data_IF_834931033472
#
_entry.id   IF_834931033472
#
_cell.length_a   1.000
_cell.length_b   1.000
_cell.length_c   1.000
_cell.angle_alpha   90.00
_cell.angle_beta   90.00
_cell.angle_gamma   90.00
#
_symmetry.space_group_name_H-M   'P 1'
#
loop_
_entity.id
_entity.type
_entity.pdbx_description
1 polymer ?
#
# COMPACT_ATOMS: atom_id res chain seq x y z
N UNK A 1 -2.58 40.46 35.41
CA UNK A 1 -1.28 40.07 34.97
C UNK A 1 -1.26 38.09 35.21
N UNK A 2 -1.01 37.33 34.01
CA UNK A 2 -1.39 35.79 34.70
C UNK A 2 -0.21 35.73 35.04
N UNK A 3 0.25 35.47 36.19
CA UNK A 3 1.33 34.55 36.79
C UNK A 3 1.99 33.47 36.24
N UNK A 4 2.93 32.67 34.81
CA UNK A 4 3.40 32.13 34.34
C UNK A 4 3.75 31.53 35.52
N UNK A 5 3.12 29.93 35.45
CA UNK A 5 4.11 28.84 37.05
C UNK A 5 5.06 28.24 35.86
N UNK A 6 6.22 28.51 36.19
CA UNK A 6 7.23 27.78 35.76
C UNK A 6 7.79 26.49 36.36
N UNK A 7 6.59 26.44 37.33
CA UNK A 7 7.38 24.91 38.52
C UNK A 7 6.84 23.93 37.52
N UNK A 8 5.82 23.75 36.53
CA UNK A 8 5.62 22.40 35.49
C UNK A 8 6.54 22.31 34.28
N UNK A 9 7.84 22.12 34.76
CA UNK A 9 8.89 21.45 34.11
C UNK A 9 8.59 19.86 33.97
N UNK A 10 7.91 19.62 32.67
CA UNK A 10 7.47 18.64 32.10
C UNK A 10 8.82 17.68 32.33
N UNK A 11 8.60 16.67 33.08
CA UNK A 11 9.88 15.31 33.59
C UNK A 11 10.16 15.29 32.45
N UNK A 12 11.68 15.16 31.92
CA UNK A 12 12.73 14.41 31.10
C UNK A 12 12.00 12.87 30.76
N UNK A 13 11.59 12.39 29.04
CA UNK A 13 11.15 11.42 29.41
C UNK A 13 11.95 10.26 28.99
N UNK A 14 11.55 9.24 29.92
CA UNK A 14 11.67 7.98 30.09
C UNK A 14 12.79 7.29 29.28
N UNK A 15 13.07 6.18 29.42
CA UNK A 15 13.99 5.09 28.66
C UNK A 15 12.95 4.17 27.49
N UNK A 16 12.10 4.32 28.22
CA UNK A 16 10.61 3.50 27.40
C UNK A 16 9.83 4.46 26.53
N UNK A 17 9.82 5.45 26.91
CA UNK A 17 9.41 6.09 26.16
C UNK A 17 9.91 7.13 25.10
N UNK A 18 10.92 7.25 25.04
CA UNK A 18 12.18 7.50 24.15
C UNK A 18 12.50 5.99 23.10
N UNK A 19 12.16 5.14 23.18
CA UNK A 19 11.82 3.92 22.68
C UNK A 19 10.51 4.40 21.65
N UNK A 20 9.74 3.98 22.54
CA UNK A 20 8.20 4.47 21.94
C UNK A 20 7.95 5.30 20.54
N UNK A 21 8.59 6.53 21.14
CA UNK A 21 8.85 7.58 20.40
C UNK A 21 9.50 7.36 19.08
N UNK A 22 10.82 6.47 19.15
CA UNK A 22 11.69 5.94 17.84
C UNK A 22 10.89 5.02 16.75
N UNK A 23 10.52 3.86 17.65
CA UNK A 23 9.37 3.02 17.28
C UNK A 23 8.35 3.56 16.22
N UNK A 24 7.63 4.84 16.65
CA UNK A 24 6.36 5.61 16.36
C UNK A 24 7.34 6.63 14.70
N UNK A 25 8.17 6.80 15.01
CA UNK A 25 8.85 7.34 13.84
C UNK A 25 9.06 6.66 12.60
N UNK A 26 9.79 5.76 12.87
CA UNK A 26 10.18 4.38 12.32
C UNK A 26 8.51 3.92 11.37
N UNK A 27 7.43 3.69 12.15
CA UNK A 27 6.29 2.92 11.22
C UNK A 27 5.88 3.98 10.84
N UNK A 28 5.95 5.20 10.77
CA UNK A 28 5.57 6.68 10.20
C UNK A 28 6.27 6.17 9.01
N UNK A 29 7.60 6.32 8.89
CA UNK A 29 8.75 6.86 7.52
C UNK A 29 8.43 5.26 7.08
N UNK A 30 8.60 4.18 7.15
CA UNK A 30 7.77 3.17 6.82
C UNK A 30 6.36 2.75 6.05
N UNK A 31 5.75 3.13 6.58
CA UNK A 31 4.07 3.43 5.99
C UNK A 31 4.82 4.77 4.88
N UNK A 32 5.49 5.58 4.46
CA UNK A 32 5.61 6.40 3.71
C UNK A 32 6.20 6.04 2.81
N UNK A 33 7.56 5.27 3.06
CA UNK A 33 7.87 4.04 1.62
C UNK A 33 6.86 3.34 1.20
N UNK A 34 6.04 2.64 1.71
CA UNK A 34 5.68 1.84 1.35
C UNK A 34 3.79 2.58 0.70
N UNK A 35 3.63 3.68 0.67
CA UNK A 35 2.38 4.90 0.06
C UNK A 35 2.99 4.85 -1.36
N UNK A 36 4.44 5.65 -1.50
CA UNK A 36 4.99 5.95 -2.39
C UNK A 36 5.73 5.09 -3.41
N UNK A 37 5.54 3.24 -3.17
CA UNK A 37 5.52 2.82 -3.91
C UNK A 37 4.50 2.49 -4.63
N UNK A 38 3.47 2.33 -3.53
CA UNK A 38 1.94 1.94 -3.93
C UNK A 38 0.86 2.58 -4.95
N UNK A 39 1.56 3.99 -4.68
CA UNK A 39 1.48 5.04 -5.44
C UNK A 39 1.91 5.16 -7.01
N UNK A 40 3.01 4.67 -7.10
CA UNK A 40 3.75 4.60 -8.19
C UNK A 40 2.89 3.67 -9.17
N UNK A 41 2.81 2.53 -8.58
CA UNK A 41 1.96 1.21 -9.10
C UNK A 41 0.43 2.02 -9.81
N UNK A 42 0.04 2.48 -8.71
CA UNK A 42 -1.67 3.12 -9.00
C UNK A 42 -1.79 4.61 -9.40
N UNK A 43 -0.55 5.19 -9.82
CA UNK A 43 -0.86 6.63 -9.75
C UNK A 43 -1.09 6.60 -11.89
N UNK A 44 -1.09 6.02 -12.63
CA UNK A 44 -1.54 5.73 -13.81
C UNK A 44 -3.11 5.47 -14.29
N UNK A 45 -3.87 5.41 -13.08
CA UNK A 45 -4.96 5.06 -13.17
C UNK A 45 -5.97 5.93 -12.36
N UNK A 46 -7.12 6.65 -12.85
CA UNK A 46 -7.59 7.54 -11.94
C UNK A 46 -8.33 7.13 -10.64
N UNK A 47 -8.71 7.50 -9.43
CA UNK A 47 -9.34 7.13 -8.43
C UNK A 47 -10.69 6.09 -9.15
N UNK A 48 -11.64 6.71 -9.83
CA UNK A 48 -13.00 6.07 -9.94
C UNK A 48 -12.58 5.04 -11.15
N UNK A 49 -11.44 4.82 -11.49
CA UNK A 49 -11.25 3.79 -12.70
C UNK A 49 -10.58 2.30 -11.46
N UNK A 50 -9.84 3.17 -10.60
CA UNK A 50 -8.99 2.35 -9.72
C UNK A 50 -10.53 1.23 -8.66
N UNK A 51 -11.58 2.22 -8.29
CA UNK A 51 -12.63 1.53 -7.71
C UNK A 51 -13.24 0.38 -8.76
N UNK A 52 -13.38 0.51 -9.65
CA UNK A 52 -14.11 -0.33 -10.29
C UNK A 52 -13.15 -1.58 -10.55
N UNK A 53 -11.66 -1.85 -10.45
CA UNK A 53 -11.45 -3.13 -10.71
C UNK A 53 -12.21 -4.39 -9.98
N UNK A 54 -12.75 -4.64 -8.79
CA UNK A 54 -13.11 -5.64 -8.69
C UNK A 54 -14.19 -5.80 -9.10
N UNK A 55 -15.18 -5.05 -10.14
CA UNK A 55 -15.87 -5.38 -10.77
C UNK A 55 -15.33 -5.81 -12.20
N UNK A 56 -14.36 -5.17 -12.60
CA UNK A 56 -13.65 -5.59 -13.88
C UNK A 56 -13.10 -7.09 -14.10
N UNK A 57 -12.26 -7.28 -12.46
CA UNK A 57 -11.73 -8.81 -12.03
C UNK A 57 -13.02 -9.35 -12.06
N UNK A 58 -13.89 -9.57 -11.35
CA UNK A 58 -15.33 -10.13 -11.56
C UNK A 58 -15.95 -10.52 -13.22
N UNK A 59 -16.19 -9.84 -13.55
CA UNK A 59 -16.61 -9.92 -14.96
C UNK A 59 -15.60 -10.71 -15.94
N UNK A 60 -14.40 -10.18 -16.10
CA UNK A 60 -12.82 -11.20 -16.51
C UNK A 60 -13.20 -12.78 -16.20
N UNK A 61 -13.38 -12.63 -14.72
CA UNK A 61 -13.27 -14.01 -14.64
C UNK A 61 -14.41 -14.93 -14.88
N UNK A 62 -15.52 -14.28 -14.76
CA UNK A 62 -16.95 -15.07 -15.54
C UNK A 62 -16.83 -14.74 -16.80
N UNK A 63 -16.23 -14.41 -17.48
CA UNK A 63 -16.01 -14.43 -19.19
C UNK A 63 -14.88 -15.61 -19.45
N UNK A 64 -14.22 -15.66 -18.74
CA UNK A 64 -13.15 -16.87 -19.26
C UNK A 64 -13.37 -18.12 -18.35
N UNK A 65 -14.35 -18.23 -17.61
CA UNK A 65 -15.00 -19.60 -17.32
C UNK A 65 -16.35 -19.43 -17.81
N UNK A 66 -17.34 -18.64 -18.83
CA UNK A 66 -18.19 -19.05 -19.70
C UNK A 66 -18.25 -17.97 -20.33
N UNK A 67 -17.81 -17.68 -22.02
CA UNK A 67 -18.38 -17.21 -22.87
C UNK A 67 -19.62 -16.39 -23.08
N UNK A 68 -20.67 -16.99 -22.58
CA UNK A 68 -21.73 -16.20 -22.53
C UNK A 68 -22.22 -15.55 -21.41
N UNK A 69 -21.08 -15.61 -20.31
CA UNK A 69 -21.31 -14.50 -18.87
C UNK A 69 -21.84 -12.81 -19.29
N UNK A 70 -23.00 -12.85 -18.31
CA UNK A 70 -23.02 -11.48 -18.65
C UNK A 70 -21.79 -10.08 -17.95
N UNK A 71 -21.44 -9.59 -18.56
CA UNK A 71 -20.30 -8.51 -18.43
C UNK A 71 -20.84 -7.32 -19.04
N UNK A 72 -21.85 -6.43 -18.08
CA UNK A 72 -22.16 -5.26 -18.79
C UNK A 72 -21.16 -4.04 -18.65
N UNK A 73 -20.17 -4.16 -17.53
CA UNK A 73 -19.00 -3.11 -17.26
C UNK A 73 -17.83 -3.33 -18.82
N UNK A 74 -16.88 -4.33 -18.60
CA UNK A 74 -16.51 -4.83 -19.96
C UNK A 74 -17.00 -4.59 -21.25
N UNK A 75 -18.46 -5.02 -21.51
CA UNK A 75 -19.20 -4.47 -22.49
C UNK A 75 -19.65 -3.28 -23.09
N UNK A 76 -19.46 -2.91 -21.99
CA UNK A 76 -19.61 -0.59 -22.27
C UNK A 76 -17.88 -0.25 -22.33
N UNK A 77 -17.39 -1.19 -21.95
CA UNK A 77 -15.62 -0.23 -22.39
C UNK A 77 -15.13 -0.42 -23.70
N UNK A 78 -15.29 -2.00 -23.41
CA UNK A 78 -14.83 -2.90 -25.28
C UNK A 78 -15.93 -2.33 -25.95
N UNK A 79 -17.06 -1.96 -25.89
CA UNK A 79 -17.62 -1.05 -27.29
C UNK A 79 -16.94 0.23 -27.65
N UNK A 80 -16.58 0.98 -26.52
CA UNK A 80 -16.30 2.22 -26.16
C UNK A 80 -14.80 2.14 -26.93
N UNK A 81 -14.04 1.25 -26.76
CA UNK A 81 -12.70 1.14 -27.28
C UNK A 81 -12.71 0.55 -28.31
N UNK A 82 -13.41 0.10 -29.44
CA UNK A 82 -13.65 -0.95 -30.10
C UNK A 82 -12.27 -2.26 -29.98
N UNK A 83 -12.58 -2.71 -28.68
CA UNK A 83 -12.36 -4.00 -28.46
C UNK A 83 -12.77 -5.40 -28.02
N UNK A 84 -12.77 -6.37 -28.73
CA UNK A 84 -13.23 -7.32 -28.38
C UNK A 84 -13.28 -7.76 -26.51
N UNK A 85 -14.63 -8.26 -26.41
CA UNK A 85 -14.92 -8.21 -24.82
C UNK A 85 -13.88 -9.51 -24.56
N UNK A 86 -13.36 -10.51 -25.10
CA UNK A 86 -12.54 -11.39 -24.18
C UNK A 86 -10.64 -10.91 -24.45
N UNK A 87 -10.61 -9.98 -25.30
CA UNK A 87 -9.29 -9.19 -25.72
C UNK A 87 -9.39 -8.63 -24.25
N UNK A 88 -10.20 -7.53 -23.60
CA UNK A 88 -10.35 -6.43 -22.54
C UNK A 88 -10.45 -7.30 -21.23
N UNK A 89 -10.62 -8.53 -21.00
CA UNK A 89 -11.31 -10.02 -20.17
C UNK A 89 -9.39 -10.23 -20.01
N UNK A 90 -8.58 -10.85 -21.07
CA UNK A 90 -7.35 -11.09 -20.96
C UNK A 90 -6.93 -9.92 -20.42
N UNK A 91 -6.57 -8.63 -20.96
CA UNK A 91 -5.89 -7.28 -20.22
C UNK A 91 -5.80 -7.28 -18.76
N UNK A 92 -7.08 -7.66 -18.43
CA UNK A 92 -7.72 -7.16 -17.00
C UNK A 92 -7.19 -7.96 -16.33
N UNK A 93 -7.30 -9.39 -16.32
CA UNK A 93 -6.33 -10.32 -15.89
C UNK A 93 -5.68 -10.59 -15.78
N UNK A 94 -4.64 -10.45 -16.83
CA UNK A 94 -2.98 -9.60 -16.88
C UNK A 94 -2.65 -8.39 -16.00
N UNK A 95 -3.36 -7.50 -15.85
CA UNK A 95 -3.18 -6.39 -14.60
C UNK A 95 -3.86 -6.86 -13.47
N UNK A 96 -4.36 -7.59 -13.50
CA UNK A 96 -4.48 -8.37 -12.05
C UNK A 96 -3.57 -9.19 -11.19
N UNK A 97 -3.24 -9.66 -12.15
CA UNK A 97 -1.95 -10.28 -11.43
C UNK A 97 -0.79 -9.89 -11.46
N UNK A 98 -0.24 -9.13 -12.34
CA UNK A 98 0.75 -8.06 -11.86
C UNK A 98 0.68 -6.91 -10.37
N UNK A 99 -0.55 -6.50 -10.71
CA UNK A 99 -0.99 -5.75 -9.59
C UNK A 99 -0.90 -6.60 -8.05
N UNK A 100 -1.60 -7.68 -7.99
CA UNK A 100 -1.08 -9.13 -6.86
C UNK A 100 -0.28 -9.24 -6.39
N UNK A 101 0.39 -9.50 -7.39
CA UNK A 101 2.48 -9.85 -7.20
C UNK A 101 2.64 -8.60 -6.51
N UNK A 102 2.67 -7.67 -7.26
CA UNK A 102 3.81 -6.37 -7.01
C UNK A 102 3.47 -5.53 -5.63
N UNK A 103 1.99 -5.89 -5.57
CA UNK A 103 1.42 -4.82 -3.91
C UNK A 103 1.37 -6.39 -3.16
N UNK A 104 1.31 -7.43 -2.46
CA UNK A 104 1.90 -8.55 -2.23
C UNK A 104 2.76 -8.50 -1.74
N UNK A 105 3.96 -7.94 -2.91
CA UNK A 105 5.79 -7.72 -2.42
C UNK A 105 5.71 -6.78 -1.58
N UNK A 106 5.06 -5.78 -1.57
CA UNK A 106 5.29 -4.37 -1.41
C UNK A 106 4.54 -4.34 0.33
N UNK A 107 3.46 -5.13 0.61
CA UNK A 107 2.93 -5.65 1.99
C UNK A 107 3.23 -6.26 2.90
N UNK A 108 4.69 -7.43 1.84
CA UNK A 108 5.00 -8.36 2.63
C UNK A 108 6.53 -7.23 2.98
N UNK A 109 6.97 -6.40 2.39
CA UNK A 109 8.33 -5.56 3.16
C UNK A 109 7.78 -4.76 3.81
N UNK A 110 6.27 -4.02 3.92
CA UNK A 110 6.10 -3.42 4.85
C UNK A 110 6.22 -3.99 6.85
N UNK A 111 5.33 -4.84 6.22
CA UNK A 111 5.35 -6.04 7.73
C UNK A 111 6.38 -6.45 8.05
N UNK A 112 7.73 -6.83 7.48
CA UNK A 112 8.65 -7.61 7.58
C UNK A 112 9.56 -5.88 8.20
N UNK A 113 9.59 -5.07 8.39
CA UNK A 113 9.87 -3.91 8.55
C UNK A 113 9.45 -3.19 9.90
N UNK A 114 7.82 -3.55 10.12
CA UNK A 114 7.18 -3.50 11.30
C UNK A 114 7.38 -5.05 12.59
N UNK A 115 7.87 -5.91 11.65
CA UNK A 115 8.25 -7.10 12.59
C UNK A 115 9.91 -6.90 13.28
N UNK A 116 10.93 -6.48 12.17
CA UNK A 116 12.18 -5.88 12.56
C UNK A 116 12.35 -5.07 13.67
N UNK A 117 11.36 -3.58 13.76
CA UNK A 117 11.21 -2.72 14.44
C UNK A 117 10.61 -3.04 15.42
N UNK A 118 9.83 -3.90 15.76
CA UNK A 118 9.02 -4.61 17.28
C UNK A 118 10.17 -5.33 17.82
N UNK A 119 11.04 -5.96 17.26
CA UNK A 119 11.76 -6.22 17.47
C UNK A 119 13.18 -6.06 18.25
N UNK A 120 13.43 -4.68 17.69
CA UNK A 120 14.60 -4.01 18.69
C UNK A 120 14.15 -3.12 20.31
N UNK A 121 15.32 -3.53 21.09
CA UNK A 121 15.22 -3.18 22.45
C UNK A 121 15.91 -1.98 22.48
N UNK A 122 16.46 -1.67 21.79
CA UNK A 122 18.12 -0.53 21.47
C UNK A 122 17.25 0.65 20.98
N UNK A 123 17.53 1.69 21.94
CA UNK A 123 17.71 3.05 20.84
C UNK A 123 18.61 3.44 19.84
N UNK A 124 19.44 2.92 19.83
CA UNK A 124 20.88 3.20 18.73
C UNK A 124 20.45 2.59 17.78
N UNK A 125 19.88 1.32 17.66
CA UNK A 125 19.75 0.17 17.04
C UNK A 125 18.40 1.00 16.07
N UNK A 126 17.65 1.24 16.95
CA UNK A 126 16.23 1.83 16.38
C UNK A 126 16.50 2.79 15.26
N UNK A 127 17.48 4.00 15.52
CA UNK A 127 18.16 5.09 15.18
C UNK A 127 18.59 4.83 13.75
N UNK A 128 19.67 4.12 14.03
CA UNK A 128 20.17 3.31 13.06
C UNK A 128 19.78 2.85 11.68
N UNK A 129 18.43 2.26 12.47
CA UNK A 129 17.52 1.61 11.82
C UNK A 129 17.65 2.21 10.22
N UNK A 130 17.88 1.45 8.77
CA UNK A 130 17.84 2.20 7.26
C UNK A 130 15.90 1.32 6.52
N UNK A 131 15.05 2.14 7.08
CA UNK A 131 13.68 1.97 6.59
C UNK A 131 14.02 1.97 4.94
N UNK A 132 14.98 2.19 4.03
CA UNK A 132 14.91 2.51 3.07
C UNK A 132 15.20 1.01 1.90
N UNK A 133 15.85 0.24 3.05
CA UNK A 133 16.23 -1.04 2.31
C UNK A 133 14.96 -2.08 2.08
N UNK A 134 15.61 -3.32 1.36
CA UNK A 134 14.29 -4.24 1.80
C UNK A 134 12.99 -4.54 0.60
N UNK A 135 12.67 -3.20 -0.14
CA UNK A 135 11.76 -2.75 -0.51
C UNK A 135 12.15 -3.89 -2.07
N UNK A 136 10.87 -4.00 -2.75
CA UNK A 136 11.20 -5.14 -3.99
C UNK A 136 11.33 -4.00 -4.79
N UNK A 137 12.28 -4.00 -5.93
CA UNK A 137 11.69 -2.91 -7.11
C UNK A 137 10.37 -2.86 -7.84
N UNK A 138 9.85 -2.10 -8.43
CA UNK A 138 8.56 -1.59 -8.87
C UNK A 138 8.25 -1.57 -10.34
#
# INVERSE_FOLDING_TARGET
MSTIDWTQRKAAPTASERLQVERDRLHRLVNEQYAKRMSAVALPYPQYERESWPIQLQEAQALAADPEAATPWIDACATQRGLECSELAQRILTKDSAYRFISGQLTGARQAHEDAIEALQDLEALRSYDETQGWPQA
#
